data_IF_401732469380
#
_entry.id   IF_401732469380
#
_cell.length_a   1.000
_cell.length_b   1.000
_cell.length_c   1.000
_cell.angle_alpha   90.00
_cell.angle_beta   90.00
_cell.angle_gamma   90.00
#
_symmetry.space_group_name_H-M   'P 1'
#
loop_
_entity.id
_entity.type
_entity.pdbx_description
1 polymer ?
#
# COMPACT_ATOMS: atom_id res chain seq x y z
N UNK A 1 -12.81 -2.34 3.02
CA UNK A 1 -11.54 -1.29 3.29
C UNK A 1 -10.53 -1.56 3.88
N UNK A 2 -10.43 -2.06 5.18
CA UNK A 2 -9.78 -2.00 6.43
C UNK A 2 -9.00 -3.46 6.29
N UNK A 3 -9.71 -4.51 5.74
CA UNK A 3 -9.08 -5.44 5.18
C UNK A 3 -7.99 -5.89 4.31
N UNK A 4 -8.36 -5.32 3.03
CA UNK A 4 -7.36 -4.99 1.80
C UNK A 4 -6.02 -4.20 2.69
N UNK A 5 -6.17 -3.10 3.50
CA UNK A 5 -5.20 -2.11 4.49
C UNK A 5 -4.19 -3.38 5.31
N UNK A 6 -4.97 -4.20 5.79
CA UNK A 6 -4.39 -4.96 6.52
C UNK A 6 -3.53 -6.41 5.82
N UNK A 7 -4.53 -6.26 4.68
CA UNK A 7 -3.57 -7.72 3.30
C UNK A 7 -2.52 -7.26 2.84
N UNK A 8 -2.87 -5.93 2.80
CA UNK A 8 -1.37 -5.70 1.96
C UNK A 8 -0.38 -5.23 3.55
N UNK A 9 -0.49 -4.45 4.33
CA UNK A 9 0.43 -4.59 5.27
C UNK A 9 0.87 -5.87 6.36
N UNK A 10 -0.08 -6.81 6.10
CA UNK A 10 0.74 -8.00 6.44
C UNK A 10 1.59 -9.04 5.71
N UNK A 11 1.52 -8.86 4.21
CA UNK A 11 2.21 -9.00 3.25
C UNK A 11 3.23 -8.26 3.14
N UNK A 12 3.64 -6.75 3.54
CA UNK A 12 4.45 -6.10 3.60
C UNK A 12 5.71 -6.66 5.13
N UNK A 13 4.95 -6.98 5.72
CA UNK A 13 5.81 -7.33 7.56
C UNK A 13 6.26 -9.04 6.70
N UNK A 14 5.66 -9.60 6.12
CA UNK A 14 6.21 -10.94 5.79
C UNK A 14 7.16 -11.01 4.35
N UNK A 15 7.29 -9.87 4.02
CA UNK A 15 7.67 -9.55 2.78
C UNK A 15 7.67 -10.45 1.95
N UNK A 16 6.26 -10.79 1.37
CA UNK A 16 5.17 -11.27 0.44
C UNK A 16 5.79 -10.67 -0.74
N UNK A 17 6.10 -10.40 -1.78
CA UNK A 17 6.19 -9.69 -2.20
C UNK A 17 5.10 -9.88 -3.83
N UNK A 18 5.20 -11.21 -3.70
CA UNK A 18 3.78 -11.22 -4.77
C UNK A 18 2.43 -10.97 -4.60
N UNK A 19 2.51 -11.12 -2.96
CA UNK A 19 1.16 -10.69 -2.18
C UNK A 19 1.08 -9.27 -2.12
N UNK A 20 1.73 -8.83 -2.21
CA UNK A 20 2.04 -6.98 -1.87
C UNK A 20 2.10 -6.87 -3.42
N UNK A 21 2.33 -6.89 -4.46
CA UNK A 21 2.11 -6.82 -5.50
C UNK A 21 0.50 -7.06 -6.22
N UNK A 22 -0.07 -7.99 -5.83
CA UNK A 22 -1.33 -8.18 -5.73
C UNK A 22 -2.51 -7.40 -5.48
N UNK A 23 -2.01 -6.74 -4.78
CA UNK A 23 -2.76 -5.72 -3.52
C UNK A 23 -2.96 -4.10 -4.57
N UNK A 24 -2.23 -3.67 -5.51
CA UNK A 24 -2.29 -2.82 -6.10
C UNK A 24 -3.13 -2.99 -7.50
N UNK A 25 -4.11 -1.92 -7.53
CA UNK A 25 -5.43 -1.39 -8.03
C UNK A 25 -4.80 -1.48 -10.10
N UNK A 26 -5.32 -2.56 -10.42
CA UNK A 26 -5.36 -2.30 -12.14
C UNK A 26 -5.11 -0.45 -13.15
N UNK A 27 -5.94 0.39 -12.32
CA UNK A 27 -5.59 1.53 -12.14
C UNK A 27 -4.55 2.63 -11.66
N UNK A 28 -4.45 1.96 -10.60
CA UNK A 28 -3.02 3.09 -9.88
C UNK A 28 -1.55 3.63 -11.08
N UNK A 29 -1.68 4.15 -10.16
CA UNK A 29 -0.07 5.21 -11.26
C UNK A 29 1.09 4.20 -11.02
N UNK A 30 1.37 3.21 -9.56
CA UNK A 30 2.06 2.66 -9.62
C UNK A 30 2.58 1.19 -11.01
N UNK A 31 1.43 0.80 -10.95
CA UNK A 31 0.95 -0.44 -11.58
C UNK A 31 1.19 -0.10 -13.11
N UNK A 32 0.81 1.60 -13.74
CA UNK A 32 0.69 1.94 -14.86
C UNK A 32 2.47 2.05 -15.51
N UNK A 33 3.30 2.24 -14.17
CA UNK A 33 4.48 2.67 -14.53
C UNK A 33 5.31 1.21 -14.24
N UNK A 34 5.21 1.00 -13.46
CA UNK A 34 6.29 -0.50 -12.97
C UNK A 34 5.44 -1.86 -13.19
N UNK A 35 6.66 -2.88 -13.78
CA UNK A 35 6.01 -4.14 -13.83
C UNK A 35 6.67 -4.93 -12.57
N UNK A 36 5.78 -6.10 -12.37
CA UNK A 36 6.76 -6.66 -11.37
C UNK A 36 8.21 -7.04 -10.82
N UNK A 37 8.85 -6.99 -12.45
CA UNK A 37 10.50 -7.39 -12.10
C UNK A 37 10.88 -6.33 -11.54
N UNK A 38 10.62 -4.83 -12.06
CA UNK A 38 10.98 -3.62 -11.17
C UNK A 38 10.28 -3.29 -9.61
N UNK A 39 8.86 -3.56 -9.76
CA UNK A 39 8.64 -3.51 -8.08
C UNK A 39 9.78 -4.54 -7.30
N UNK A 40 9.91 -5.88 -7.55
CA UNK A 40 10.98 -7.22 -6.76
C UNK A 40 12.30 -6.14 -7.09
N UNK A 41 12.61 -5.71 -7.84
CA UNK A 41 14.26 -5.39 -7.79
C UNK A 41 14.23 -4.10 -6.80
N UNK A 42 13.72 -3.15 -7.10
CA UNK A 42 13.16 -2.19 -5.92
C UNK A 42 13.51 -2.53 -4.36
N UNK A 43 12.13 -3.58 -4.28
CA UNK A 43 11.83 -3.62 -2.96
C UNK A 43 13.04 -4.57 -2.24
N UNK A 44 14.03 -5.52 -3.39
CA UNK A 44 15.34 -6.08 -2.68
C UNK A 44 16.21 -5.26 -2.74
N UNK A 45 16.23 -4.45 -3.13
CA UNK A 45 17.30 -3.15 -3.36
C UNK A 45 17.58 -2.40 -1.78
N UNK A 46 16.04 -2.00 -1.32
CA UNK A 46 15.59 -1.54 -0.34
C UNK A 46 16.49 -1.46 1.05
N UNK A 47 17.30 -0.63 1.76
CA UNK A 47 18.03 -0.84 3.28
C UNK A 47 17.02 -1.20 4.27
N UNK A 48 15.65 -1.59 3.77
CA UNK A 48 15.11 -1.23 5.20
C UNK A 48 13.39 -2.55 4.77
N UNK A 49 12.89 -2.53 5.72
CA UNK A 49 11.92 -3.11 5.59
C UNK A 49 10.82 -2.92 6.72
N UNK A 50 9.53 -3.16 5.92
CA UNK A 50 7.98 -3.20 7.20
C UNK A 50 8.16 -4.92 8.29
N UNK A 51 8.71 -3.76 9.77
CA UNK A 51 8.53 -4.90 10.63
C UNK A 51 7.37 -5.10 11.47
N UNK A 52 6.53 -4.47 11.51
CA UNK A 52 5.16 -3.94 12.14
C UNK A 52 4.77 -2.86 11.29
N UNK A 53 2.88 -2.94 12.09
CA UNK A 53 2.10 -2.11 11.82
C UNK A 53 1.26 -1.63 12.63
N UNK A 54 0.16 -0.53 12.94
CA UNK A 54 -0.28 -0.23 13.13
C UNK A 54 -1.30 0.52 12.64
N UNK A 55 -2.85 -0.18 12.33
CA UNK A 55 -3.55 1.20 11.61
C UNK A 55 -3.94 1.82 13.28
N UNK A 56 -4.39 3.41 12.79
CA UNK A 56 -4.08 4.33 13.46
C UNK A 56 -5.85 4.41 13.37
N UNK A 57 -6.17 5.38 12.16
CA UNK A 57 -7.54 5.49 12.30
C UNK A 57 -8.03 5.74 10.22
N UNK A 58 -9.18 5.73 9.63
CA UNK A 58 -9.54 6.00 8.51
C UNK A 58 -9.57 7.27 8.65
N UNK A 59 -8.82 8.68 7.64
CA UNK A 59 -8.97 9.75 7.52
C UNK A 59 -10.29 9.87 6.82
N UNK A 60 -10.50 9.22 5.73
CA UNK A 60 -11.54 9.76 5.01
C UNK A 60 -12.65 8.33 4.39
N UNK A 61 -13.49 8.34 3.69
CA UNK A 61 -14.18 7.87 2.87
C UNK A 61 -14.48 8.38 1.44
N UNK A 62 -14.40 8.39 0.56
CA UNK A 62 -15.48 9.47 -0.25
C UNK A 62 -15.47 8.72 -2.00
N UNK A 63 -16.92 8.98 -2.43
CA UNK A 63 -17.18 8.77 -3.82
C UNK A 63 -15.81 9.44 -4.27
N UNK A 64 -15.48 8.82 -5.77
CA UNK A 64 -14.88 9.64 -6.29
C UNK A 64 -15.48 10.63 -7.41
N UNK A 65 -15.21 11.71 -7.84
CA UNK A 65 -16.17 12.33 -7.75
C UNK A 65 -15.70 13.11 -9.26
N UNK A 66 -14.59 12.07 -9.66
CA UNK A 66 -13.83 12.26 -11.17
C UNK A 66 -13.30 10.85 -11.11
N UNK A 67 -14.11 9.98 -12.05
CA UNK A 67 -13.65 8.63 -12.14
C UNK A 67 -13.03 8.17 -13.59
N UNK A 68 -13.12 9.63 -14.63
CA UNK A 68 -12.40 9.77 -15.77
C UNK A 68 -10.86 10.45 -16.13
N UNK A 69 -10.60 10.98 -14.83
CA UNK A 69 -9.04 11.69 -15.55
C UNK A 69 -7.95 10.82 -14.44
N UNK A 70 -8.36 10.59 -13.45
CA UNK A 70 -7.01 9.80 -12.40
C UNK A 70 -7.25 8.27 -12.41
N UNK A 71 -8.33 7.54 -11.97
CA UNK A 71 -8.83 5.77 -11.64
C UNK A 71 -9.93 5.96 -12.16
N UNK A 72 -10.16 4.50 -12.52
CA UNK A 72 -11.60 3.81 -12.82
C UNK A 72 -12.54 3.95 -11.57
N UNK A 73 -11.80 4.14 -10.42
CA UNK A 73 -12.10 3.66 -9.01
C UNK A 73 -13.39 4.49 -8.49
N UNK A 74 -14.66 3.95 -8.07
CA UNK A 74 -15.83 4.21 -7.22
C UNK A 74 -15.67 4.86 -6.67
N UNK A 75 -15.06 5.00 -5.55
CA UNK A 75 -14.71 5.46 -3.94
C UNK A 75 -12.99 5.27 -3.84
N UNK A 76 -12.56 6.48 -2.82
CA UNK A 76 -11.44 6.52 -2.73
C UNK A 76 -11.49 6.54 -0.92
N UNK A 77 -9.78 5.89 -0.02
CA UNK A 77 -9.88 6.23 1.05
C UNK A 77 -8.80 6.10 1.41
N UNK A 78 -8.22 6.84 2.49
CA UNK A 78 -6.87 7.01 3.39
C UNK A 78 -7.14 6.40 4.59
N UNK A 79 -5.82 5.76 4.47
CA UNK A 79 -5.98 4.59 6.12
C UNK A 79 -4.14 5.82 6.77
N UNK A 80 -4.54 6.08 7.78
CA UNK A 80 -3.34 6.27 8.55
C UNK A 80 -2.79 5.11 9.60
N UNK A 81 -1.52 4.65 9.19
CA UNK A 81 -0.82 3.38 9.57
C UNK A 81 0.49 4.00 10.12
N UNK A 82 0.85 3.83 11.61
CA UNK A 82 1.84 4.04 11.98
C UNK A 82 2.56 2.82 11.53
N UNK A 83 3.93 2.61 10.63
CA UNK A 83 4.76 1.82 9.91
C UNK A 83 6.04 1.77 10.77
N UNK A 84 6.49 0.58 10.96
CA UNK A 84 7.74 0.55 11.47
C UNK A 84 8.90 0.03 10.83
N UNK A 85 9.60 0.59 10.27
CA UNK A 85 10.88 -0.04 9.36
C UNK A 85 11.84 0.27 10.24
N UNK A 86 13.03 -1.39 9.88
CA UNK A 86 13.76 -1.51 10.05
C UNK A 86 14.73 -1.46 8.95
N UNK A 87 16.23 -0.94 9.55
CA UNK A 87 17.38 -1.00 8.74
C UNK A 87 17.94 -2.00 8.85
N UNK A 88 18.04 -2.69 7.68
CA UNK A 88 19.26 -3.97 7.46
C UNK A 88 20.67 -3.20 7.76
N UNK A 89 21.51 -4.33 8.49
CA UNK A 89 22.62 -4.75 8.91
C UNK A 89 22.93 -3.51 10.30
N UNK A 90 21.57 -3.21 10.77
CA UNK A 90 21.60 -2.50 12.10
C UNK A 90 20.60 -2.49 13.07
N UNK A 91 20.98 -2.06 14.26
CA UNK A 91 19.63 -2.62 15.47
C UNK A 91 18.80 -1.29 15.01
N UNK A 92 18.88 -0.92 14.22
CA UNK A 92 17.55 0.59 14.53
C UNK A 92 16.78 0.37 13.48
N UNK A 93 15.73 0.83 14.21
CA UNK A 93 14.07 1.37 13.97
C UNK A 93 13.96 2.98 13.70
N UNK A 94 13.20 2.70 13.11
CA UNK A 94 12.46 4.44 12.80
C UNK A 94 10.97 3.79 12.77
N UNK A 95 9.68 4.72 13.45
CA UNK A 95 8.23 4.48 12.98
C UNK A 95 7.98 5.97 12.56
N UNK A 96 6.98 5.39 11.41
CA UNK A 96 6.74 6.93 10.62
C UNK A 96 5.12 6.61 10.52
N UNK A 97 4.25 7.95 10.64
CA UNK A 97 2.61 7.83 10.07
C UNK A 97 2.82 7.82 8.99
N UNK A 98 2.36 7.08 7.95
CA UNK A 98 1.93 6.80 6.40
C UNK A 98 0.42 7.10 6.64
N UNK A 99 -0.08 8.30 5.94
CA UNK A 99 -1.54 8.03 4.79
C UNK A 99 -1.72 7.05 3.59
N UNK A 100 -1.82 5.98 3.74
CA UNK A 100 -2.19 5.25 2.68
C UNK A 100 -3.09 5.34 1.88
N UNK A 101 -3.58 5.18 0.43
CA UNK A 101 -4.41 5.60 -0.49
C UNK A 101 -4.68 3.91 -0.74
N UNK A 102 -6.24 3.62 -0.79
CA UNK A 102 -6.74 2.79 -1.34
C UNK A 102 -7.70 3.36 -2.55
N UNK A 103 -8.06 2.02 -3.07
CA UNK A 103 -8.89 2.48 -4.31
C UNK A 103 -9.99 1.50 -4.57
N UNK A 104 -11.65 1.61 -4.74
CA UNK A 104 -12.38 0.76 -4.55
C UNK A 104 -12.88 0.68 -6.35
N UNK A 105 -12.36 -0.72 -7.05
CA UNK A 105 -12.68 -0.93 -8.71
C UNK A 105 -13.37 -2.20 -8.25
N UNK A 106 -14.41 -1.92 -9.17
CA UNK A 106 -15.38 -3.52 -9.21
C UNK A 106 -15.79 -4.32 -8.08
N UNK A 107 -15.98 -3.00 -6.98
CA UNK A 107 -16.44 -3.66 -5.99
C UNK A 107 -15.54 -3.55 -4.88
N UNK A 108 -14.03 -3.94 -5.11
CA UNK A 108 -12.95 -4.27 -4.19
C UNK A 108 -12.22 -3.30 -3.84
N UNK A 109 -11.44 -3.21 -2.82
CA UNK A 109 -10.47 -2.54 -2.49
C UNK A 109 -9.16 -2.80 -3.00
N UNK A 110 -8.10 -2.05 -3.48
CA UNK A 110 -6.62 -2.02 -3.60
C UNK A 110 -6.01 -0.98 -3.07
N UNK A 111 -4.44 -1.25 -3.11
CA UNK A 111 -3.47 -0.21 -2.82
C UNK A 111 -3.64 0.56 -3.89
N UNK A 112 -3.63 2.14 -3.78
CA UNK A 112 -3.58 2.82 -4.87
C UNK A 112 -1.54 2.90 -5.05
#
# INVERSE_FOLDING_TARGET
MLQAARKFLDAEVRRDYPAVYACFAPSSAYLRTHTYRQYLAEAQAAPYSVVAYQIVRVSYIEDNKNPKSITTASRIAQVEVEVTFAYEGTDRQSVVNIGFIFLKEGGRWYKS
#
